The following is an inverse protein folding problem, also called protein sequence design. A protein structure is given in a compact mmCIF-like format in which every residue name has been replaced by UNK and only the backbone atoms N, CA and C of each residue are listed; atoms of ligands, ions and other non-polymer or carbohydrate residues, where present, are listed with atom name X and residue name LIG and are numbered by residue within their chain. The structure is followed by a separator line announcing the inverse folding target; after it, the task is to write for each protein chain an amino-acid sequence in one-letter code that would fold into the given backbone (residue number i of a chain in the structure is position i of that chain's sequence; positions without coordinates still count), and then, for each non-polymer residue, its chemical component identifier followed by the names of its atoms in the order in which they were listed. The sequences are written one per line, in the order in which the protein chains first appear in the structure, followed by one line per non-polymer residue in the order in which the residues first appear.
data_IF_181346361233
#
_entry.id   IF_181346361233
#
_cell.length_a   1.000
_cell.length_b   1.000
_cell.length_c   1.000
_cell.angle_alpha   90.00
_cell.angle_beta   90.00
_cell.angle_gamma   90.00
#
_symmetry.space_group_name_H-M   'P 1'
#
loop_
_entity.id
_entity.type
_entity.pdbx_description
1 polymer ?
#
# COMPACT_ATOMS: atom_id res chain seq x y z
N UNK A 1 -5.04 -14.18 -1.47
CA UNK A 1 -4.21 -13.19 -1.49
C UNK A 1 -3.55 -12.88 -2.95
N UNK A 2 -2.75 -11.56 -3.14
CA UNK A 2 -2.41 -11.72 -4.49
C UNK A 2 -0.89 -11.00 -4.64
N UNK A 3 -0.26 -11.29 -5.53
CA UNK A 3 0.98 -10.99 -6.00
C UNK A 3 1.26 -10.43 -7.19
N UNK A 4 1.63 -9.29 -6.93
CA UNK A 4 1.97 -8.53 -8.30
C UNK A 4 3.23 -8.56 -9.18
N UNK A 5 2.74 -9.13 -10.79
CA UNK A 5 4.46 -9.22 -11.19
C UNK A 5 4.43 -7.44 -11.74
N UNK A 6 3.94 -6.84 -12.32
CA UNK A 6 3.94 -5.30 -13.21
C UNK A 6 3.09 -4.51 -12.59
N UNK A 7 2.00 -4.78 -11.24
CA UNK A 7 0.83 -3.61 -10.88
C UNK A 7 1.29 -2.76 -9.82
N UNK A 8 0.78 -1.65 -9.64
CA UNK A 8 0.57 -0.49 -9.23
C UNK A 8 -0.68 -0.86 -8.41
N UNK A 9 -0.78 -1.35 -6.85
CA UNK A 9 -2.81 -1.26 -6.29
C UNK A 9 -2.53 0.10 -5.54
N UNK A 10 -3.36 0.25 -5.18
CA UNK A 10 -4.19 1.10 -3.90
C UNK A 10 -4.84 0.69 -3.04
N UNK A 11 -5.32 0.54 -2.02
CA UNK A 11 -5.86 0.29 -0.76
C UNK A 11 -6.33 1.40 -0.23
N UNK A 12 -7.78 1.23 -0.50
CA UNK A 12 -9.10 2.53 0.07
C UNK A 12 -9.41 1.68 1.39
N UNK A 13 -9.26 2.47 2.17
CA UNK A 13 -10.04 2.15 3.91
C UNK A 13 -11.61 2.27 3.79
N UNK A 14 -12.02 0.87 3.33
CA UNK A 14 -13.51 1.04 3.35
C UNK A 14 -14.65 1.54 4.56
N UNK A 15 -14.05 1.15 5.55
CA UNK A 15 -14.65 1.03 7.37
C UNK A 15 -14.49 2.73 7.78
N UNK A 16 -13.99 3.37 7.33
CA UNK A 16 -13.86 4.91 7.59
C UNK A 16 -13.78 6.10 6.62
N UNK A 17 -15.03 6.81 6.43
CA UNK A 17 -15.30 7.85 5.16
C UNK A 17 -16.00 7.36 4.22
N UNK A 18 -16.11 7.70 3.01
CA UNK A 18 -16.83 7.59 2.00
C UNK A 18 -16.01 6.54 1.38
N UNK A 19 -15.77 5.75 1.80
CA UNK A 19 -13.79 4.75 1.25
C UNK A 19 -12.96 5.28 0.26
N UNK A 20 -12.95 6.72 0.52
CA UNK A 20 -11.66 7.06 -0.45
C UNK A 20 -10.35 7.65 0.33
N UNK A 21 -10.24 7.07 1.52
CA UNK A 21 -9.10 7.40 2.00
C UNK A 21 -7.82 5.95 1.64
N UNK A 22 -7.07 6.28 1.02
CA UNK A 22 -6.16 5.62 1.36
C UNK A 22 -5.01 5.52 2.19
N UNK A 23 -5.15 3.84 1.84
CA UNK A 23 -3.65 3.91 2.89
C UNK A 23 -2.57 2.74 3.23
N UNK A 24 -2.94 2.05 1.54
CA UNK A 24 -2.08 1.45 1.01
C UNK A 24 -1.65 1.78 -0.24
N UNK A 25 -0.40 1.44 -0.64
CA UNK A 25 0.17 1.69 -2.57
C UNK A 25 0.90 0.51 -2.04
N UNK A 26 0.93 -0.48 -2.94
CA UNK A 26 1.32 -1.83 -3.28
C UNK A 26 2.15 -1.43 -4.74
N UNK A 27 3.75 -2.03 -5.05
CA UNK A 27 4.28 -2.00 -5.69
C UNK A 27 4.31 -3.16 -7.08
N UNK A 28 5.15 -3.32 -8.11
CA UNK A 28 5.15 -4.16 -9.00
C UNK A 28 6.20 -5.60 -7.62
N UNK A 29 6.12 -6.61 -7.61
CA UNK A 29 6.83 -7.52 -6.91
C UNK A 29 6.26 -7.46 -5.55
N UNK A 30 5.04 -7.00 -4.73
CA UNK A 30 4.57 -6.70 -3.71
C UNK A 30 3.46 -8.32 -3.52
N UNK A 31 3.01 -8.35 -2.62
CA UNK A 31 2.32 -9.31 -2.28
C UNK A 31 1.10 -8.53 -1.47
N UNK A 32 0.11 -8.47 -1.88
CA UNK A 32 -1.36 -7.41 -1.24
C UNK A 32 -2.31 -8.15 -1.43
N UNK A 33 -3.13 -7.97 0.27
CA UNK A 33 -4.63 -8.36 0.59
C UNK A 33 -4.98 -7.71 1.95
N UNK A 34 -5.96 -8.14 2.45
CA UNK A 34 -6.16 -7.49 3.36
C UNK A 34 -5.82 -8.42 4.36
N UNK A 35 -4.65 -8.77 5.04
CA UNK A 35 -4.32 -9.92 5.69
C UNK A 35 -4.91 -9.99 6.68
N UNK A 36 -6.13 -9.08 7.75
CA UNK A 36 -6.51 -9.24 8.93
C UNK A 36 -7.67 -9.92 7.88
N UNK A 37 -8.72 -9.72 7.20
CA UNK A 37 -9.50 -10.57 6.80
C UNK A 37 -9.17 -11.52 5.58
N UNK A 38 -8.13 -11.95 5.75
CA UNK A 38 -7.40 -13.21 4.66
C UNK A 38 -7.48 -14.30 5.41
N UNK A 39 -6.40 -13.90 7.19
CA UNK A 39 -6.04 -15.49 7.81
C UNK A 39 -7.79 -15.20 8.93
N UNK A 40 -8.21 -14.15 9.23
CA UNK A 40 -9.42 -14.23 10.16
C UNK A 40 -10.41 -14.83 9.59
N UNK A 41 -11.21 -14.89 8.17
CA UNK A 41 -11.95 -14.95 7.85
C UNK A 41 -13.14 -14.34 8.50
N UNK A 42 -12.98 -12.87 7.69
CA UNK A 42 -13.63 -11.82 8.18
C UNK A 42 -13.87 -11.13 6.94
N UNK A 43 -14.90 -10.15 6.63
CA UNK A 43 -15.12 -9.35 5.66
C UNK A 43 -14.27 -8.30 4.86
N UNK A 44 -13.63 -8.12 4.34
CA UNK A 44 -12.48 -7.02 3.87
C UNK A 44 -13.06 -5.83 4.21
N UNK A 45 -11.67 -5.22 4.68
CA UNK A 45 -12.27 -3.59 5.24
C UNK A 45 -11.22 -2.71 4.12
N UNK A 46 -10.46 -3.69 3.20
CA UNK A 46 -9.92 -2.43 2.20
C UNK A 46 -10.05 -3.52 1.12
N UNK A 47 -10.49 -1.82 0.00
CA UNK A 47 -11.10 -1.95 -1.25
C UNK A 47 -9.54 -1.58 -1.86
N UNK A 48 -8.98 -2.94 -3.17
CA UNK A 48 -8.26 -2.78 -3.71
C UNK A 48 -8.23 -2.40 -5.04
N UNK A 49 -7.55 -1.39 -5.92
CA UNK A 49 -7.45 -1.13 -7.19
C UNK A 49 -6.54 -0.94 -7.47
N UNK A 50 -6.43 -1.59 -8.81
CA UNK A 50 -4.75 -1.57 -9.43
C UNK A 50 -5.38 -0.28 -10.68
N UNK A 51 -3.81 0.59 -10.29
CA UNK A 51 -3.47 1.87 -10.89
C UNK A 51 -3.20 1.58 -12.71
N UNK A 52 -2.19 0.53 -12.47
CA UNK A 52 -1.55 0.47 -13.73
C UNK A 52 -1.20 -1.10 -13.93
N UNK A 53 -1.13 -1.45 -14.43
CA UNK A 53 -0.39 -3.38 -15.04
C UNK A 53 -1.81 -4.17 -14.97
N UNK A 54 -1.49 -5.08 -15.22
CA UNK A 54 -2.09 -6.48 -15.44
C UNK A 54 -2.12 -7.84 -15.01
N UNK A 55 -1.14 -8.02 -14.33
CA UNK A 55 -0.71 -9.40 -14.55
C UNK A 55 0.07 -9.95 -12.83
N UNK A 56 -1.44 -10.34 -12.14
CA UNK A 56 -1.68 -10.52 -10.96
C UNK A 56 -1.72 -12.44 -10.71
N UNK A 57 -0.84 -12.59 -9.53
CA UNK A 57 -1.05 -14.40 -9.37
C UNK A 57 -1.95 -13.95 -8.37
N UNK A 58 -3.14 -15.03 -8.08
CA UNK A 58 -3.78 -15.38 -7.24
C UNK A 58 -3.70 -16.28 -6.20
N UNK A 59 -3.56 -16.35 -4.86
CA UNK A 59 -3.09 -17.25 -3.82
C UNK A 59 -4.97 -17.55 -3.09
N UNK A 60 -5.45 -18.78 -3.29
CA UNK A 60 -6.58 -18.83 -2.47
C UNK A 60 -6.61 -19.15 -1.33
N UNK A 61 -7.41 -19.31 -0.11
CA UNK A 61 -7.18 -19.69 1.20
C UNK A 61 -6.47 -21.02 1.38
N UNK A 62 -7.49 -22.04 0.31
CA UNK A 62 -7.40 -23.27 0.52
C UNK A 62 -5.82 -23.76 0.23
N UNK A 63 -5.51 -22.77 -1.33
CA UNK A 63 -4.05 -23.13 -1.47
C UNK A 63 -2.88 -22.97 -0.02
N UNK A 64 -3.66 -21.92 0.29
CA UNK A 64 -2.48 -20.99 1.16
C UNK A 64 -2.17 -21.65 2.34
N UNK A 65 -3.73 -22.62 3.37
CA UNK A 65 -3.55 -23.26 3.96
C UNK A 65 -2.60 -24.53 3.82
N UNK A 66 -2.84 -25.09 2.68
CA UNK A 66 -1.76 -26.40 2.16
C UNK A 66 -0.20 -25.79 2.16
N UNK A 67 -0.19 -24.37 2.48
CA UNK A 67 1.53 -23.91 2.20
C UNK A 67 2.34 -24.28 3.72
N UNK A 68 0.79 -24.07 4.85
CA UNK A 68 1.43 -24.24 6.45
C UNK A 68 2.27 -25.69 6.82
N UNK A 69 1.80 -26.31 5.69
CA UNK A 69 3.05 -27.78 6.15
C UNK A 69 4.45 -27.34 5.86
N UNK A 70 4.56 -26.69 5.42
CA UNK A 70 6.02 -26.32 5.13
C UNK A 70 6.42 -25.11 5.53
N UNK A 71 7.81 -24.94 6.32
CA UNK A 71 8.63 -23.64 7.08
C UNK A 71 8.25 -22.25 6.36
N UNK A 72 8.65 -22.72 4.95
CA UNK A 72 9.07 -21.36 4.37
C UNK A 72 7.24 -20.64 4.02
N UNK A 73 6.19 -21.69 4.19
CA UNK A 73 4.83 -20.75 4.47
C UNK A 73 4.60 -20.04 5.52
N UNK A 74 5.67 -20.25 6.64
CA UNK A 74 5.51 -20.06 8.23
C UNK A 74 6.05 -18.44 7.90
N UNK A 75 7.50 -19.08 7.71
CA UNK A 75 8.60 -17.59 7.25
C UNK A 75 8.01 -16.50 6.74
N UNK A 76 6.67 -17.06 5.27
CA UNK A 76 6.54 -15.92 4.38
C UNK A 76 5.22 -14.92 5.49
N UNK A 77 4.10 -15.91 6.35
CA UNK A 77 3.61 -15.05 7.26
C UNK A 77 4.15 -14.02 8.13
N UNK A 78 5.10 -14.52 8.85
CA UNK A 78 5.69 -13.34 9.59
C UNK A 78 6.35 -12.43 8.87
N UNK A 79 7.01 -12.41 7.81
CA UNK A 79 7.72 -11.74 6.88
C UNK A 79 6.27 -10.66 6.41
N UNK A 80 5.35 -10.78 5.82
CA UNK A 80 4.31 -10.01 5.64
C UNK A 80 3.65 -9.59 6.71
N UNK A 81 3.36 -10.04 7.51
CA UNK A 81 3.03 -9.46 8.94
C UNK A 81 4.23 -8.35 9.56
N UNK A 82 5.44 -8.47 9.34
CA UNK A 82 6.59 -7.45 9.56
C UNK A 82 6.44 -6.44 8.97
N UNK A 83 6.37 -6.35 8.10
CA UNK A 83 5.88 -5.52 6.21
C UNK A 83 4.84 -4.27 6.82
N UNK A 84 3.86 -5.57 7.11
CA UNK A 84 3.00 -4.73 7.34
C UNK A 84 2.76 -3.53 8.82
N UNK A 85 3.52 -3.47 9.75
CA UNK A 85 3.69 -3.02 10.97
C UNK A 85 5.00 -2.58 10.59
N UNK A 86 5.88 -2.88 9.58
CA UNK A 86 6.56 -1.47 9.62
C UNK A 86 6.26 -0.21 8.75
N UNK A 87 5.57 -0.72 7.73
CA UNK A 87 4.18 0.27 7.31
C UNK A 87 3.39 1.04 7.66
N UNK A 88 2.95 0.23 8.57
CA UNK A 88 1.93 1.56 9.75
C UNK A 88 2.71 1.92 10.49
N UNK A 89 3.82 1.28 11.03
CA UNK A 89 4.74 2.66 11.63
C UNK A 89 5.59 3.72 11.56
N UNK A 90 5.92 3.79 10.28
CA UNK A 90 6.53 4.22 9.14
C UNK A 90 5.25 5.55 8.80
N UNK A 91 3.92 5.08 8.53
CA UNK A 91 2.85 6.07 8.14
C UNK A 91 2.56 6.60 9.75
N UNK A 92 2.50 6.11 10.83
CA UNK A 92 2.46 6.81 11.90
C UNK A 92 3.03 7.88 11.92
N UNK A 93 4.70 7.73 11.92
CA UNK A 93 5.70 8.22 12.14
C UNK A 93 5.98 9.55 11.04
N UNK A 94 5.84 9.26 9.76
CA UNK A 94 5.44 10.11 8.30
C UNK A 94 4.33 11.35 8.23
N UNK A 95 3.29 11.04 9.57
CA UNK A 95 2.17 11.67 9.50
C UNK A 95 2.20 13.03 10.92
N UNK A 96 3.75 12.93 11.71
CA UNK A 96 3.91 13.94 12.61
C UNK A 96 5.17 14.81 11.97
N UNK A 97 5.52 14.88 10.52
CA UNK A 97 6.35 15.64 10.06
C UNK A 97 5.38 16.56 9.07
N UNK A 98 6.27 17.78 8.93
CA UNK A 98 5.63 18.66 8.16
C UNK A 98 5.67 18.34 6.56
N UNK A 99 4.35 19.22 5.78
CA UNK A 99 4.46 18.66 4.44
C UNK A 99 5.47 18.35 3.42
N UNK A 100 6.54 19.09 3.54
CA UNK A 100 7.66 19.04 2.77
C UNK A 100 8.40 17.86 3.14
N UNK A 101 8.46 17.71 4.15
CA UNK A 101 9.36 16.11 4.82
C UNK A 101 8.49 15.36 4.71
N UNK A 102 6.99 14.87 4.33
CA UNK A 102 6.13 14.10 4.65
C UNK A 102 6.30 13.86 3.01
N UNK A 103 6.00 14.50 1.80
CA UNK A 103 6.49 14.33 0.65
C UNK A 103 7.97 13.67 -0.06
N UNK A 104 8.66 14.41 0.71
CA UNK A 104 10.24 13.74 0.39
C UNK A 104 10.52 12.24 1.05
N UNK A 105 10.55 12.06 2.20
CA UNK A 105 9.99 10.58 2.98
C UNK A 105 9.47 9.64 1.82
N UNK A 106 7.79 10.36 1.30
CA UNK A 106 7.10 9.52 0.53
C UNK A 106 7.73 9.45 -0.58
N UNK A 107 8.50 9.72 -1.32
CA UNK A 107 9.30 9.99 -2.86
C UNK A 107 10.48 8.83 -2.56
N UNK A 108 10.95 8.21 -1.48
CA UNK A 108 11.83 7.87 -1.22
C UNK A 108 11.29 6.48 -1.59
N UNK A 109 10.30 6.18 -0.64
CA UNK A 109 9.39 4.90 -0.45
C UNK A 109 8.62 4.59 -1.95
N UNK A 110 7.89 5.40 -2.49
CA UNK A 110 7.25 5.45 -3.83
C UNK A 110 7.35 6.42 -4.94
N UNK A 111 7.37 5.95 -6.09
CA UNK A 111 7.63 6.45 -7.15
C UNK A 111 6.72 7.64 -7.36
N UNK A 112 6.89 8.31 -6.96
CA UNK A 112 5.63 9.70 -6.89
C UNK A 112 5.04 9.81 -8.19
N UNK A 113 6.13 9.78 -9.04
CA UNK A 113 6.07 10.65 -10.76
C UNK A 113 5.31 9.13 -11.79
N UNK A 114 5.03 7.68 -11.01
CA UNK A 114 4.08 6.84 -11.80
C UNK A 114 2.36 7.05 -10.44
N UNK A 115 2.56 7.84 -10.10
CA UNK A 115 1.38 8.01 -9.30
C UNK A 115 0.36 8.64 -9.44
N UNK A 116 -1.04 8.88 -9.22
CA UNK A 116 -1.88 10.04 -9.31
C UNK A 116 -1.73 10.84 -8.19
N UNK A 117 -1.34 12.11 -9.14
CA UNK A 117 -1.75 12.92 -7.56
C UNK A 117 -2.24 12.86 -6.31
N UNK A 118 -3.68 12.72 -6.71
CA UNK A 118 -5.13 12.35 -5.78
C UNK A 118 -5.04 11.28 -4.81
N UNK A 119 -4.20 10.31 -5.12
CA UNK A 119 -3.82 8.94 -4.92
C UNK A 119 -2.98 9.67 -3.51
N UNK A 120 -1.54 9.83 -3.67
CA UNK A 120 -0.59 10.26 -2.86
C UNK A 120 -0.66 11.61 -1.96
N UNK A 121 -2.12 12.17 -2.27
CA UNK A 121 -2.22 13.41 -1.76
C UNK A 121 -3.17 13.14 -0.50
N UNK A 122 -4.10 11.65 -0.59
CA UNK A 122 -5.25 10.72 0.28
C UNK A 122 -4.35 10.35 1.15
N UNK A 123 -3.21 9.40 0.49
CA UNK A 123 -2.51 8.88 1.46
C UNK A 123 -1.62 9.64 2.06
N UNK A 124 -1.03 10.69 2.19
CA UNK A 124 -0.04 11.63 2.74
C UNK A 124 -1.38 12.48 4.03
N UNK A 125 -2.90 12.28 3.83
CA UNK A 125 -3.55 13.38 4.43
C UNK A 125 -3.40 14.69 4.43
N UNK A 126 -3.53 14.81 2.56
CA UNK A 126 -3.50 16.48 1.95
C UNK A 126 -4.55 16.83 0.98
N UNK A 127 -4.52 17.43 1.20
CA UNK A 127 -5.60 18.22 0.21
C UNK A 127 -4.87 17.68 -1.41
N UNK A 128 -5.16 17.98 -2.84
CA UNK A 128 -4.14 17.73 -4.01
C UNK A 128 -3.72 19.16 -4.10
N UNK A 129 -4.24 20.24 -3.87
CA UNK A 129 -3.29 21.46 -4.46
C UNK A 129 -2.33 21.82 -3.49
N UNK A 130 -2.52 21.47 -2.08
CA UNK A 130 -1.15 21.09 -0.84
C UNK A 130 -0.24 20.44 -1.74
N UNK A 131 -0.40 19.28 -1.80
CA UNK A 131 0.29 18.23 -2.00
C UNK A 131 1.25 18.37 -4.33
N UNK A 132 0.54 19.28 -4.86
CA UNK A 132 0.68 19.32 -5.98
C UNK A 132 2.04 20.37 -5.54
N UNK A 133 1.51 21.67 -4.80
CA UNK A 133 2.41 22.73 -4.53
C UNK A 133 3.60 22.29 -3.95
N UNK A 134 3.65 21.47 -3.01
CA UNK A 134 4.64 21.16 -2.47
C UNK A 134 5.78 20.01 -3.70
N UNK A 135 5.30 19.01 -4.24
CA UNK A 135 5.89 18.08 -5.07
C UNK A 135 6.11 19.14 -6.56
N UNK A 136 6.41 20.15 -7.03
CA UNK A 136 6.66 20.70 -7.82
C UNK A 136 7.93 21.16 -7.06
N UNK A 137 8.44 21.53 -6.25
CA UNK A 137 10.00 21.32 -5.81
C UNK A 137 10.85 20.35 -5.76
N UNK A 138 10.38 18.88 -5.70
CA UNK A 138 10.91 17.39 -6.41
C UNK A 138 11.14 17.22 -7.78
N UNK A 139 10.55 18.16 -8.81
CA UNK A 139 10.76 17.57 -10.14
C UNK A 139 11.58 18.37 -10.40
N UNK A 140 12.18 19.33 -10.35
CA UNK A 140 13.46 20.22 -11.03
C UNK A 140 14.54 19.39 -10.65
N UNK A 141 14.90 18.59 -10.06
CA UNK A 141 16.26 17.89 -10.23
C UNK A 141 16.29 16.34 -10.55
N UNK A 142 15.55 16.04 -11.49
CA UNK A 142 15.70 14.67 -11.84
C UNK A 142 16.33 14.58 -13.42
#
# INVERSE_FOLDING_TARGET
MWYSLDSFVVGYDYTRGNGQKVTRIYLPGDVFTDLSSFFQNKPAKLKLVILQGGDLLYVTRADFNGLRQYAEGFDLIQHLMLLEQELESWRGWIMTLRDEQKVAEFNQRYPMYLLPNHICASFLQMTPSRYSAVKANFTVGS
#
